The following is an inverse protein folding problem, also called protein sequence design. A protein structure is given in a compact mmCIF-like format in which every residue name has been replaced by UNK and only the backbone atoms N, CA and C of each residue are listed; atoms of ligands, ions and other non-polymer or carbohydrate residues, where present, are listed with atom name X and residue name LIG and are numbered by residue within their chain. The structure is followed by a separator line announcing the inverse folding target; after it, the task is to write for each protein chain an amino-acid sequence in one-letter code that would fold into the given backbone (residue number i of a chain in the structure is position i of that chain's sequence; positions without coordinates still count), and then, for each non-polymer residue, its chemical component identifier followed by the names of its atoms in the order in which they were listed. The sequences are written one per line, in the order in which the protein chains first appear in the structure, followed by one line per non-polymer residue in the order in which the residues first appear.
data_IF_173747872750
#
_entry.id   IF_173747872750
#
_cell.length_a   1.000
_cell.length_b   1.000
_cell.length_c   1.000
_cell.angle_alpha   90.00
_cell.angle_beta   90.00
_cell.angle_gamma   90.00
#
_symmetry.space_group_name_H-M   'P 1'
#
loop_
_entity.id
_entity.type
_entity.pdbx_description
1 polymer ?
#
# COMPACT_ATOMS: atom_id res chain seq x y z
N UNK A 1 29.57 -17.07 0.03
CA UNK A 1 28.56 -15.95 -0.47
C UNK A 1 28.62 -15.10 0.78
N UNK A 2 28.64 -13.59 0.39
CA UNK A 2 28.54 -12.58 1.02
C UNK A 2 27.23 -12.61 1.62
N UNK A 3 26.82 -11.85 2.60
CA UNK A 3 25.11 -12.15 3.49
C UNK A 3 25.14 -10.35 3.66
N UNK A 4 23.77 -9.92 3.87
CA UNK A 4 23.94 -8.44 4.59
C UNK A 4 22.50 -8.97 5.34
N UNK A 5 22.34 -7.78 6.42
CA UNK A 5 20.74 -8.07 7.36
C UNK A 5 20.12 -7.06 6.31
N UNK A 6 19.08 -7.32 5.73
CA UNK A 6 17.85 -6.24 4.96
C UNK A 6 16.60 -6.75 5.51
N UNK A 7 16.22 -5.72 6.25
CA UNK A 7 14.73 -5.70 6.46
C UNK A 7 14.86 -6.67 7.83
N UNK A 8 15.77 -7.10 8.71
CA UNK A 8 15.65 -8.10 9.80
C UNK A 8 15.84 -9.02 9.14
N UNK A 9 16.05 -9.69 8.10
CA UNK A 9 17.20 -10.71 7.55
C UNK A 9 18.39 -11.02 6.48
N UNK A 10 18.80 -12.27 7.23
CA UNK A 10 20.18 -12.32 6.79
C UNK A 10 20.03 -13.28 5.44
N UNK A 11 20.37 -12.34 4.39
CA UNK A 11 20.00 -11.99 3.05
C UNK A 11 21.44 -12.42 2.00
N UNK A 12 21.67 -13.61 0.73
CA UNK A 12 22.98 -13.45 0.12
C UNK A 12 22.62 -12.78 -0.74
N UNK A 13 23.82 -12.08 -1.05
CA UNK A 13 23.72 -10.90 -2.28
C UNK A 13 25.36 -11.44 -3.00
N UNK A 14 24.99 -10.60 -4.46
CA UNK A 14 26.23 -10.78 -5.00
C UNK A 14 26.98 -9.23 -5.27
N UNK A 15 27.74 -9.28 -5.01
CA UNK A 15 28.96 -7.94 -4.98
C UNK A 15 29.73 -7.51 -6.49
N UNK A 16 29.20 -6.21 -6.80
CA UNK A 16 29.85 -5.37 -8.27
C UNK A 16 30.47 -4.68 -7.27
N UNK A 17 31.81 -4.51 -7.66
CA UNK A 17 32.71 -3.15 -7.78
C UNK A 17 32.67 -2.30 -8.37
N UNK A 18 32.32 -1.11 -8.68
CA UNK A 18 32.73 0.15 -9.50
C UNK A 18 33.65 1.21 -8.95
N UNK A 19 34.80 1.02 -9.81
CA UNK A 19 35.56 2.41 -9.17
C UNK A 19 35.96 3.24 -10.57
N UNK A 20 36.52 4.12 -10.47
CA UNK A 20 36.97 5.31 -11.31
C UNK A 20 35.54 6.34 -11.54
N UNK A 21 34.74 6.35 -10.55
CA UNK A 21 33.70 7.89 -10.51
C UNK A 21 34.16 8.88 -10.37
N UNK A 22 33.16 9.80 -10.82
CA UNK A 22 34.49 11.62 -10.90
C UNK A 22 34.78 11.45 -9.33
N UNK A 23 36.17 12.61 -9.20
CA UNK A 23 36.82 12.67 -8.29
C UNK A 23 36.38 13.73 -7.10
N UNK A 24 37.31 13.08 -5.92
CA UNK A 24 36.36 13.59 -4.38
C UNK A 24 37.08 14.37 -3.96
N UNK A 25 36.80 15.77 -3.95
CA UNK A 25 37.42 16.97 -3.19
C UNK A 25 37.60 16.69 -2.00
N UNK A 26 36.65 16.16 -1.34
CA UNK A 26 36.47 15.76 0.16
C UNK A 26 37.94 14.59 0.48
N UNK A 27 37.88 13.74 -0.09
CA UNK A 27 39.50 12.74 -0.32
C UNK A 27 40.68 13.10 -1.12
N UNK A 28 40.99 14.13 -1.02
CA UNK A 28 42.14 14.64 -2.10
C UNK A 28 42.45 14.47 -3.57
N UNK A 29 40.98 14.23 -4.13
CA UNK A 29 40.42 14.18 -5.63
C UNK A 29 40.87 12.33 -5.88
N UNK A 30 41.06 11.32 -5.13
CA UNK A 30 40.31 10.23 -5.35
C UNK A 30 39.35 10.18 -5.72
N UNK A 31 39.11 8.83 -7.13
CA UNK A 31 37.76 8.96 -7.51
C UNK A 31 36.71 8.35 -6.39
N UNK A 32 35.45 8.71 -6.37
CA UNK A 32 34.26 8.11 -5.63
C UNK A 32 34.16 6.41 -6.27
N UNK A 33 34.20 5.58 -5.36
CA UNK A 33 33.79 3.99 -5.78
C UNK A 33 32.19 3.71 -5.30
N UNK A 34 31.93 2.70 -5.75
CA UNK A 34 30.23 1.99 -5.55
C UNK A 34 30.57 0.79 -5.22
N UNK A 35 29.87 -0.01 -3.94
CA UNK A 35 29.78 -1.62 -4.21
C UNK A 35 28.42 -1.81 -4.65
N UNK A 36 27.97 -1.97 -5.26
CA UNK A 36 26.60 -2.19 -5.65
C UNK A 36 26.69 -3.92 -5.50
N UNK A 37 25.17 -4.23 -5.13
CA UNK A 37 25.18 -5.47 -4.10
C UNK A 37 23.57 -5.67 -4.79
N UNK A 38 23.70 -7.19 -5.88
CA UNK A 38 22.15 -7.58 -6.66
C UNK A 38 22.11 -8.73 -5.40
N UNK A 39 20.27 -8.84 -5.16
CA UNK A 39 20.08 -9.24 -4.09
C UNK A 39 18.77 -10.08 -5.24
N UNK A 40 18.34 -11.55 -4.71
CA UNK A 40 17.64 -11.93 -5.09
C UNK A 40 16.52 -11.67 -4.64
N UNK A 41 14.74 -11.13 -5.54
CA UNK A 41 13.81 -10.49 -5.18
C UNK A 41 12.52 -11.32 -6.36
N UNK A 42 12.08 -12.08 -5.92
CA UNK A 42 11.05 -12.72 -7.12
C UNK A 42 10.29 -11.44 -7.87
N UNK A 43 9.94 -10.81 -7.35
CA UNK A 43 9.08 -10.22 -7.85
C UNK A 43 9.18 -8.50 -8.01
N UNK A 44 10.68 -8.26 -7.96
CA UNK A 44 10.98 -6.94 -8.78
C UNK A 44 11.43 -6.72 -9.71
N UNK A 45 11.50 -5.45 -10.19
CA UNK A 45 11.60 -5.76 -11.54
C UNK A 45 12.67 -4.51 -11.98
N UNK A 46 14.21 -5.09 -11.12
CA UNK A 46 15.49 -4.56 -11.05
C UNK A 46 15.54 -3.22 -10.60
N UNK A 47 14.66 -2.95 -9.36
CA UNK A 47 15.00 -1.73 -8.76
C UNK A 47 15.92 -1.62 -7.72
N UNK A 48 15.99 -0.38 -7.62
CA UNK A 48 17.26 0.20 -6.60
C UNK A 48 16.69 0.12 -4.91
N UNK A 49 16.57 -0.32 -4.15
CA UNK A 49 16.73 -1.04 -2.65
C UNK A 49 17.06 0.51 -2.02
N UNK A 50 18.15 0.66 -1.93
CA UNK A 50 18.64 1.67 -1.76
C UNK A 50 20.17 2.24 -2.54
N UNK A 51 20.62 3.61 -1.93
CA UNK A 51 21.84 4.44 -1.77
C UNK A 51 22.01 4.98 -0.45
N UNK A 52 23.78 4.57 -0.17
CA UNK A 52 24.00 5.26 1.06
C UNK A 52 25.63 5.47 0.70
N UNK A 53 26.03 6.57 1.46
CA UNK A 53 27.09 6.83 1.62
C UNK A 53 28.23 6.12 2.60
N UNK A 54 28.70 5.19 2.98
CA UNK A 54 29.01 4.69 3.68
C UNK A 54 30.59 5.21 4.87
N UNK A 55 31.49 5.62 3.78
CA UNK A 55 32.18 6.31 3.98
C UNK A 55 32.37 7.65 2.55
N UNK A 56 32.66 8.54 3.11
CA UNK A 56 33.24 9.84 2.18
C UNK A 56 33.49 9.67 0.72
N UNK A 57 32.76 9.99 -0.11
CA UNK A 57 33.04 9.36 -1.52
C UNK A 57 32.80 7.80 -1.81
N UNK A 58 33.08 6.56 -0.88
CA UNK A 58 32.43 5.12 -1.04
C UNK A 58 30.75 4.73 -0.88
N UNK A 59 30.45 4.38 -1.54
CA UNK A 59 28.76 4.03 -1.86
C UNK A 59 28.62 2.70 -1.71
N UNK A 60 27.39 2.39 -1.20
CA UNK A 60 26.65 1.02 -1.03
C UNK A 60 25.31 1.54 -2.09
N UNK A 61 25.44 0.70 -2.88
CA UNK A 61 23.98 0.43 -3.71
C UNK A 61 23.25 -0.93 -3.80
N UNK A 62 21.98 -1.09 -3.28
CA UNK A 62 21.11 -2.61 -3.26
C UNK A 62 19.98 -2.37 -4.22
N UNK A 63 20.63 -3.32 -5.09
CA UNK A 63 19.70 -3.58 -6.28
C UNK A 63 18.85 -5.05 -5.62
N UNK A 64 17.42 -4.65 -6.31
CA UNK A 64 16.62 -5.87 -6.26
C UNK A 64 16.47 -6.81 -7.32
N UNK A 65 16.68 -8.22 -7.89
CA UNK A 65 16.41 -8.71 -9.25
C UNK A 65 15.99 -9.86 -9.37
N UNK A 66 15.16 -10.21 -9.74
CA UNK A 66 14.45 -11.94 -9.74
C UNK A 66 15.79 -12.64 -10.56
N UNK A 67 16.83 -11.94 -11.19
CA UNK A 67 17.81 -13.16 -11.79
C UNK A 67 18.49 -14.07 -11.42
N UNK A 68 18.58 -13.33 -10.04
CA UNK A 68 19.20 -14.12 -8.83
C UNK A 68 18.53 -15.43 -8.35
N UNK A 69 17.61 -14.95 -8.17
CA UNK A 69 16.35 -15.93 -7.18
C UNK A 69 16.13 -17.77 -8.24
N UNK A 70 16.54 -17.82 -9.33
CA UNK A 70 17.02 -19.15 -10.45
C UNK A 70 18.17 -19.61 -9.63
N UNK A 71 19.09 -19.05 -9.13
CA UNK A 71 20.84 -19.55 -8.62
C UNK A 71 20.46 -20.29 -7.36
N UNK A 72 20.77 -21.71 -6.93
CA UNK A 72 20.34 -21.91 -5.34
C UNK A 72 21.29 -21.25 -4.76
N UNK A 73 21.97 -20.59 -4.64
CA UNK A 73 23.32 -19.44 -3.56
C UNK A 73 22.87 -18.63 -3.53
N UNK A 74 21.69 -17.85 -4.04
CA UNK A 74 21.20 -16.85 -3.94
C UNK A 74 19.75 -16.66 -3.66
N UNK A 75 18.87 -17.51 -4.12
CA UNK A 75 17.79 -17.75 -4.22
C UNK A 75 17.40 -16.98 -2.46
N UNK A 76 16.09 -16.35 -2.47
CA UNK A 76 15.59 -15.86 -1.11
C UNK A 76 14.62 -17.42 -0.60
N UNK A 77 14.91 -16.95 0.97
CA UNK A 77 14.62 -18.56 1.88
C UNK A 77 13.74 -17.31 2.31
N UNK A 78 12.15 -17.32 2.29
CA UNK A 78 11.12 -17.11 3.09
C UNK A 78 11.46 -18.24 4.65
N UNK A 79 10.97 -17.69 5.78
CA UNK A 79 10.76 -18.15 6.63
C UNK A 79 9.16 -18.85 7.01
N UNK A 80 9.31 -20.51 7.10
CA UNK A 80 8.48 -20.72 7.10
C UNK A 80 7.03 -20.35 7.87
N UNK A 81 5.88 -19.85 7.37
CA UNK A 81 5.15 -19.12 8.21
C UNK A 81 3.93 -20.91 8.51
N UNK A 82 3.78 -20.49 9.90
CA UNK A 82 3.38 -21.61 10.36
C UNK A 82 1.57 -21.12 10.73
N UNK A 83 0.62 -21.79 9.95
CA UNK A 83 -0.59 -21.65 10.05
C UNK A 83 -1.51 -21.65 11.77
N UNK A 84 -1.47 -20.58 12.26
CA UNK A 84 -1.65 -20.64 14.14
C UNK A 84 -3.42 -20.59 13.79
N UNK A 85 -3.82 -22.23 13.67
CA UNK A 85 -5.18 -22.49 14.01
C UNK A 85 -5.85 -22.31 15.41
N UNK A 86 -5.80 -21.14 15.41
CA UNK A 86 -6.62 -21.18 16.89
C UNK A 86 -8.09 -21.61 16.94
N UNK A 87 -8.45 -22.13 18.10
CA UNK A 87 -9.55 -23.53 18.27
C UNK A 87 -10.25 -22.68 19.47
N UNK A 88 -11.88 -22.46 19.30
CA UNK A 88 -12.32 -21.81 20.61
C UNK A 88 -12.32 -23.18 21.91
N UNK A 89 -12.01 -22.60 22.75
CA UNK A 89 -11.89 -23.35 24.22
C UNK A 89 -13.53 -24.35 24.75
N UNK A 90 -13.89 -25.21 24.97
CA UNK A 90 -15.73 -26.04 25.02
C UNK A 90 -15.95 -24.44 26.40
N UNK A 91 -17.23 -24.11 25.97
CA UNK A 91 -17.72 -23.27 26.99
C UNK A 91 -18.07 -21.69 26.21
N UNK A 92 -16.61 -21.41 25.42
CA UNK A 92 -16.68 -19.89 24.92
C UNK A 92 -17.98 -19.26 23.92
N UNK A 93 -18.26 -18.51 24.29
CA UNK A 93 -19.92 -18.25 23.21
C UNK A 93 -19.49 -17.91 21.78
N UNK A 94 -20.53 -18.56 21.00
CA UNK A 94 -20.63 -18.59 19.67
C UNK A 94 -20.20 -17.54 19.06
N UNK A 95 -20.29 -16.24 19.38
CA UNK A 95 -19.93 -15.14 19.00
C UNK A 95 -19.58 -14.03 20.32
N UNK A 96 -18.55 -13.13 19.75
CA UNK A 96 -17.86 -12.75 20.62
C UNK A 96 -18.85 -11.74 21.59
N UNK A 97 -19.07 -11.16 23.03
CA UNK A 97 -20.16 -10.61 23.84
C UNK A 97 -19.84 -8.59 23.20
N UNK A 98 -19.23 -8.61 23.22
CA UNK A 98 -19.22 -7.15 22.62
C UNK A 98 -19.59 -6.93 20.85
N UNK A 99 -19.30 -7.81 20.43
CA UNK A 99 -20.12 -7.83 19.15
C UNK A 99 -21.20 -8.02 18.65
N UNK A 100 -21.84 -8.59 19.72
CA UNK A 100 -23.69 -8.58 20.26
C UNK A 100 -23.89 -7.31 20.67
N UNK A 101 -23.34 -6.57 21.54
CA UNK A 101 -23.79 -5.45 22.07
C UNK A 101 -23.63 -4.71 20.96
N UNK A 102 -22.96 -4.74 20.22
CA UNK A 102 -22.67 -3.54 19.00
C UNK A 102 -23.72 -4.01 18.05
N UNK A 103 -24.17 -4.79 17.86
CA UNK A 103 -25.03 -5.29 17.13
C UNK A 103 -26.30 -5.04 17.41
N UNK A 104 -26.66 -5.20 18.63
CA UNK A 104 -27.57 -4.57 19.31
C UNK A 104 -28.01 -3.35 19.77
N UNK A 105 -26.91 -2.66 19.92
CA UNK A 105 -26.80 -0.99 19.65
C UNK A 105 -27.42 -0.42 17.78
N UNK A 106 -26.15 -1.54 16.99
CA UNK A 106 -27.32 -1.07 15.84
C UNK A 106 -28.14 -1.03 15.39
N UNK A 107 -29.59 -2.34 15.90
CA UNK A 107 -30.76 -2.51 15.74
C UNK A 107 -31.14 -1.39 16.48
N UNK A 108 -30.82 -0.93 17.98
CA UNK A 108 -31.59 -0.10 18.61
C UNK A 108 -31.31 1.36 17.80
N UNK A 109 -30.59 1.35 16.91
CA UNK A 109 -30.34 2.98 15.86
C UNK A 109 -31.20 3.04 14.87
N UNK A 110 -31.77 1.60 14.12
CA UNK A 110 -32.53 1.39 13.13
C UNK A 110 -34.16 1.92 13.78
N UNK A 111 -34.13 3.23 13.07
CA UNK A 111 -35.44 4.16 13.58
C UNK A 111 -36.33 3.54 12.08
N UNK A 112 -37.90 2.93 13.20
CA UNK A 112 -38.90 2.36 12.65
C UNK A 112 -39.38 3.08 11.94
N UNK A 113 -39.87 2.70 10.58
CA UNK A 113 -40.60 4.00 9.32
C UNK A 113 -42.01 2.95 9.45
N UNK A 114 -42.75 3.85 10.04
CA UNK A 114 -44.05 3.42 10.43
C UNK A 114 -45.21 3.71 9.22
N UNK A 115 -45.27 2.65 8.21
CA UNK A 115 -46.04 2.73 7.05
C UNK A 115 -47.24 1.99 7.44
N UNK A 116 -48.31 2.64 7.28
CA UNK A 116 -49.60 2.25 8.00
C UNK A 116 -50.24 0.61 7.05
N UNK A 117 -50.99 0.23 7.67
CA UNK A 117 -51.17 -1.29 7.15
C UNK A 117 -52.81 -1.23 6.32
N UNK A 118 -52.76 -2.34 5.09
CA UNK A 118 -53.89 -3.10 4.62
C UNK A 118 -53.00 -4.32 3.82
N UNK A 119 -52.99 -5.53 4.43
CA UNK A 119 -54.36 -6.65 4.38
C UNK A 119 -53.97 -7.55 2.87
N UNK A 120 -53.79 -8.27 2.32
CA UNK A 120 -53.68 -9.91 3.24
C UNK A 120 -52.42 -10.69 2.59
N UNK A 121 -51.82 -11.84 2.60
CA UNK A 121 -52.98 -13.01 2.80
C UNK A 121 -51.84 -14.31 2.88
N UNK A 122 -51.56 -14.82 4.07
CA UNK A 122 -50.89 -16.44 4.10
C UNK A 122 -49.63 -16.80 3.47
N UNK A 123 -48.99 -17.82 4.09
CA UNK A 123 -48.68 -18.53 5.09
C UNK A 123 -48.01 -19.58 5.07
N UNK A 124 -47.19 -20.48 6.00
CA UNK A 124 -46.15 -21.30 6.13
C UNK A 124 -44.70 -21.41 5.35
N UNK A 125 -43.88 -22.17 5.80
CA UNK A 125 -43.63 -22.70 6.67
C UNK A 125 -41.92 -22.76 7.37
N UNK A 126 -41.80 -22.94 8.26
CA UNK A 126 -40.13 -23.11 8.67
C UNK A 126 -40.28 -24.72 8.23
N UNK A 127 -38.45 -24.80 7.72
CA UNK A 127 -37.91 -25.94 7.46
C UNK A 127 -36.60 -26.02 8.47
N UNK A 128 -35.77 -26.70 9.77
CA UNK A 128 -34.97 -25.97 10.11
C UNK A 128 -34.01 -27.89 9.92
N UNK A 129 -33.05 -27.62 9.14
CA UNK A 129 -32.29 -29.10 8.77
C UNK A 129 -30.73 -28.62 8.88
N UNK A 130 -30.02 -29.50 9.14
CA UNK A 130 -28.64 -29.15 10.07
C UNK A 130 -27.24 -29.23 9.38
N UNK A 131 -26.36 -28.90 10.36
CA UNK A 131 -25.39 -28.81 9.66
C UNK A 131 -24.68 -30.12 10.33
N UNK A 132 -23.97 -30.81 9.47
CA UNK A 132 -22.85 -32.51 9.71
C UNK A 132 -21.89 -32.22 8.58
N UNK A 133 -20.49 -32.12 9.25
CA UNK A 133 -19.20 -32.52 8.26
C UNK A 133 -18.92 -34.05 7.61
N UNK A 134 -18.72 -34.01 6.48
CA UNK A 134 -17.78 -35.09 6.35
C UNK A 134 -16.80 -34.52 5.38
N UNK A 135 -15.16 -34.46 5.76
CA UNK A 135 -14.12 -34.29 4.63
C UNK A 135 -14.34 -35.26 3.43
N UNK A 136 -13.92 -34.65 2.09
CA UNK A 136 -13.68 -35.72 1.43
C UNK A 136 -12.30 -34.88 0.55
N UNK A 137 -11.25 -34.96 0.27
CA UNK A 137 -9.60 -34.42 0.30
C UNK A 137 -9.43 -35.06 -1.37
N UNK A 138 -8.09 -34.16 -1.43
CA UNK A 138 -7.38 -34.66 -2.56
C UNK A 138 -7.64 -33.32 -3.77
N UNK A 139 -7.44 -32.46 -4.20
CA UNK A 139 -7.51 -31.69 -5.08
C UNK A 139 -6.78 -30.32 -5.15
N UNK A 140 -5.14 -30.56 -5.84
CA UNK A 140 -4.00 -29.92 -5.88
C UNK A 140 -4.73 -28.02 -6.14
N UNK A 141 -4.09 -27.42 -5.12
CA UNK A 141 -3.85 -25.59 -5.23
C UNK A 141 -2.87 -25.14 -5.53
N UNK A 142 -2.30 -24.03 -5.70
CA UNK A 142 -0.66 -23.98 -6.03
C UNK A 142 -1.00 -22.71 -4.33
N UNK A 143 0.04 -22.53 -3.38
CA UNK A 143 0.42 -21.81 -2.50
C UNK A 143 0.60 -20.23 -2.29
N UNK A 144 -0.32 -19.34 -1.52
CA UNK A 144 -0.36 -17.93 -1.83
C UNK A 144 0.79 -17.58 -0.85
N UNK A 145 1.61 -16.86 -0.92
CA UNK A 145 2.43 -16.07 -0.28
C UNK A 145 2.00 -14.70 0.22
N UNK A 146 1.88 -15.16 1.79
CA UNK A 146 1.05 -14.08 2.45
C UNK A 146 1.93 -12.51 2.46
N UNK A 147 1.34 -11.61 1.27
CA UNK A 147 1.55 -10.18 1.24
C UNK A 147 0.74 -9.28 1.56
N UNK A 148 -0.28 -9.70 2.16
CA UNK A 148 -1.69 -9.30 2.24
C UNK A 148 -3.13 -9.83 2.81
N UNK A 149 -3.75 -10.04 3.85
CA UNK A 149 -4.09 -11.04 4.08
C UNK A 149 -5.63 -10.91 4.24
N UNK A 150 -5.97 -10.04 3.64
CA UNK A 150 -7.18 -9.41 3.50
C UNK A 150 -7.95 -9.17 2.07
N UNK A 151 -6.60 -9.25 0.71
CA UNK A 151 -7.12 -8.56 -0.76
C UNK A 151 -7.28 -9.66 -1.35
N UNK A 152 -7.19 -10.80 -0.79
CA UNK A 152 -7.53 -12.37 -1.85
C UNK A 152 -8.94 -12.83 -2.19
N UNK A 153 -9.99 -12.46 -1.63
CA UNK A 153 -11.41 -12.04 -2.18
C UNK A 153 -12.26 -10.67 -2.42
N UNK A 154 -11.60 -9.51 -2.37
CA UNK A 154 -12.39 -8.56 -3.60
C UNK A 154 -12.26 -9.00 -4.68
N UNK A 155 -13.23 -8.22 -5.35
CA UNK A 155 -13.06 -8.11 -6.72
C UNK A 155 -12.69 -6.65 -6.48
N UNK A 156 -12.47 -6.50 -8.03
CA UNK A 156 -11.57 -4.46 -8.31
C UNK A 156 -12.74 -4.16 -8.43
N UNK A 157 -13.95 -3.89 -8.79
CA UNK A 157 -14.82 -3.03 -8.38
C UNK A 157 -15.43 -2.86 -6.57
N UNK A 158 -14.96 -4.10 -5.90
CA UNK A 158 -15.41 -3.57 -4.40
C UNK A 158 -13.94 -3.19 -3.90
N UNK A 159 -12.90 -3.39 -4.53
CA UNK A 159 -11.63 -2.64 -3.71
C UNK A 159 -11.58 -1.47 -4.17
N UNK A 160 -12.08 -0.96 -5.50
CA UNK A 160 -12.47 0.54 -6.29
C UNK A 160 -13.20 1.18 -4.95
N UNK A 161 -14.61 0.51 -4.50
CA UNK A 161 -15.31 1.35 -3.95
C UNK A 161 -15.02 1.53 -2.35
N UNK A 162 -13.92 0.70 -1.85
CA UNK A 162 -13.24 0.69 -0.73
C UNK A 162 -12.55 1.31 -0.42
N UNK A 163 -11.52 1.77 -1.35
CA UNK A 163 -10.90 2.61 -1.82
C UNK A 163 -11.33 4.28 -1.74
N UNK A 164 -12.13 4.44 -2.94
CA UNK A 164 -12.85 5.76 -2.87
C UNK A 164 -13.69 6.46 -2.01
N UNK A 165 -14.23 5.43 -0.90
CA UNK A 165 -14.80 5.82 0.24
C UNK A 165 -13.83 5.42 1.68
N UNK A 166 -12.55 5.96 1.42
CA UNK A 166 -11.22 5.42 1.79
C UNK A 166 -11.45 4.51 3.14
N UNK A 167 -12.22 3.45 2.65
CA UNK A 167 -12.42 2.54 4.31
C UNK A 167 -11.42 1.73 3.74
N UNK A 168 -10.41 1.48 2.76
CA UNK A 168 -9.61 0.88 2.14
C UNK A 168 -8.55 1.83 2.25
N UNK A 169 -7.55 1.51 2.32
CA UNK A 169 -6.28 2.21 2.17
C UNK A 169 -4.83 1.24 1.10
N UNK A 170 -4.01 2.62 0.45
CA UNK A 170 -3.14 2.21 0.38
C UNK A 170 -1.80 1.81 0.94
N UNK A 171 -1.60 1.15 1.64
CA UNK A 171 -0.18 0.63 2.02
C UNK A 171 1.12 0.49 1.25
N UNK A 172 2.36 0.86 1.69
CA UNK A 172 3.77 0.33 1.44
C UNK A 172 4.66 1.15 1.81
N UNK A 173 6.00 1.34 1.11
CA UNK A 173 7.56 1.79 1.57
C UNK A 173 8.20 0.47 1.80
N UNK A 174 9.41 0.88 1.56
CA UNK A 174 10.73 0.33 1.43
C UNK A 174 11.71 0.25 2.96
N UNK A 175 12.49 -0.65 3.52
CA UNK A 175 13.31 0.15 4.80
C UNK A 175 12.47 0.46 5.65
N UNK A 176 12.67 1.07 6.65
CA UNK A 176 12.52 1.71 7.89
C UNK A 176 11.26 2.63 7.71
N UNK A 177 11.14 3.30 6.51
CA UNK A 177 9.66 4.06 6.55
C UNK A 177 8.63 2.89 5.83
N UNK A 178 7.46 3.54 6.16
CA UNK A 178 6.14 2.29 5.69
C UNK A 178 5.34 3.54 6.09
N UNK A 179 4.30 3.80 4.75
CA UNK A 179 2.95 4.76 4.48
C UNK A 179 1.85 4.20 4.06
N UNK A 180 0.71 4.82 4.78
CA UNK A 180 -0.98 4.50 4.85
C UNK A 180 -1.56 5.39 3.82
N UNK A 181 -1.88 5.58 2.73
CA UNK A 181 -2.75 6.55 2.36
C UNK A 181 -3.77 6.09 1.96
N UNK A 182 -5.27 7.02 3.00
CA UNK A 182 -6.23 6.76 2.77
C UNK A 182 -7.05 7.51 2.03
N UNK A 183 -7.79 7.21 0.96
CA UNK A 183 -8.49 8.50 -0.26
C UNK A 183 -9.27 9.19 0.32
N UNK A 184 -9.22 10.40 0.38
CA UNK A 184 -10.43 11.40 1.01
C UNK A 184 -10.11 11.81 2.25
N UNK A 185 -9.16 11.36 2.97
CA UNK A 185 -8.90 10.88 4.57
C UNK A 185 -7.56 11.77 5.19
N UNK A 186 -6.25 10.54 5.00
CA UNK A 186 -5.40 11.06 5.60
C UNK A 186 -4.01 10.83 4.32
N UNK A 187 -2.57 10.83 4.94
CA UNK A 187 -1.06 10.10 4.42
C UNK A 187 -0.87 10.04 5.98
N UNK A 188 -0.65 8.88 6.36
CA UNK A 188 0.87 8.46 7.34
C UNK A 188 1.80 8.06 6.70
N UNK A 189 2.87 8.31 7.66
CA UNK A 189 4.53 7.55 7.78
C UNK A 189 4.72 7.33 9.33
N UNK A 190 4.68 5.98 9.07
CA UNK A 190 5.02 5.32 10.17
C UNK A 190 6.57 4.62 9.92
N UNK A 191 6.95 4.14 11.37
CA UNK A 191 7.31 2.74 11.25
C UNK A 191 7.48 2.17 12.99
N UNK A 192 7.74 0.80 12.32
CA UNK A 192 7.16 -0.01 13.91
C UNK A 192 8.73 -0.90 14.00
N UNK A 193 8.57 -0.89 15.61
CA UNK A 193 10.26 -1.36 16.13
C UNK A 193 9.99 -2.54 17.01
N UNK A 194 9.84 -3.52 17.23
CA UNK A 194 10.03 -4.70 18.41
C UNK A 194 10.20 -4.14 19.26
N UNK A 195 11.03 -2.95 20.00
CA UNK A 195 11.19 -2.28 21.54
C UNK A 195 10.70 -1.63 21.71
N UNK A 196 10.72 -0.46 20.89
CA UNK A 196 9.98 0.67 21.06
C UNK A 196 8.34 1.36 20.38
N UNK A 197 8.06 -0.05 19.27
CA UNK A 197 6.82 0.21 18.92
C UNK A 197 6.26 0.88 17.80
N UNK A 198 4.78 1.37 17.53
CA UNK A 198 5.07 1.87 16.30
C UNK A 198 4.87 3.53 16.36
N UNK A 199 5.97 4.21 16.12
CA UNK A 199 5.94 5.63 15.22
C UNK A 199 5.04 5.92 14.56
N UNK A 200 4.03 6.88 14.46
CA UNK A 200 3.08 7.77 13.49
C UNK A 200 3.43 8.78 13.29
N UNK A 201 3.63 9.11 12.49
CA UNK A 201 3.33 11.21 11.86
C UNK A 201 2.02 10.89 11.01
N UNK A 202 1.31 12.01 11.40
CA UNK A 202 0.59 12.89 9.76
C UNK A 202 1.32 13.41 8.88
N UNK A 203 1.23 12.77 8.24
CA UNK A 203 2.03 13.96 6.74
C UNK A 203 1.09 14.85 5.69
N UNK A 204 -0.17 14.47 5.82
CA UNK A 204 -1.15 15.82 5.70
C UNK A 204 -2.69 14.45 5.81
N UNK A 205 -3.95 15.58 5.87
CA UNK A 205 -5.25 15.01 6.16
C UNK A 205 -5.47 16.35 4.65
N UNK A 206 -7.03 15.22 4.31
CA UNK A 206 -7.86 15.79 3.33
C UNK A 206 -8.74 16.96 3.64
N UNK A 207 -8.81 18.06 3.27
CA UNK A 207 -9.46 18.86 2.83
C UNK A 207 -9.97 19.72 0.98
N UNK A 208 -11.29 19.30 1.58
CA UNK A 208 -11.57 19.38 -0.20
C UNK A 208 -11.53 21.08 -0.78
N UNK A 209 -11.68 22.47 0.39
CA UNK A 209 -11.75 23.58 0.24
C UNK A 209 -10.11 23.87 -0.42
N UNK A 210 -9.36 23.18 0.01
CA UNK A 210 -8.49 23.53 0.29
C UNK A 210 -7.70 23.06 -0.85
N UNK A 211 -8.08 21.63 -1.35
CA UNK A 211 -7.23 20.62 -2.35
C UNK A 211 -8.29 21.60 -4.03
N UNK A 212 -9.48 22.16 -3.73
CA UNK A 212 -9.90 22.55 -4.75
C UNK A 212 -9.07 24.29 -4.91
N UNK A 213 -8.49 24.88 -4.17
CA UNK A 213 -7.89 26.04 -4.15
C UNK A 213 -6.37 25.85 -4.60
N UNK A 214 -5.90 24.84 -4.29
CA UNK A 214 -4.83 24.22 -4.51
C UNK A 214 -4.87 23.79 -6.31
N UNK A 215 -6.06 23.20 -6.73
CA UNK A 215 -6.43 22.44 -8.09
C UNK A 215 -6.26 23.65 -9.02
N UNK A 216 -6.96 25.41 -8.29
CA UNK A 216 -6.79 26.45 -8.91
C UNK A 216 -5.36 27.21 -9.64
N UNK A 217 -4.36 26.14 -8.87
CA UNK A 217 -3.18 26.96 -9.09
C UNK A 217 -1.73 26.24 -9.66
N UNK A 218 -2.43 24.51 -9.58
CA UNK A 218 -1.78 23.69 -10.10
C UNK A 218 -2.13 22.50 -10.99
N UNK A 219 -1.52 21.95 -11.87
CA UNK A 219 -1.81 20.83 -12.73
C UNK A 219 -2.54 19.77 -12.07
N UNK A 220 -3.54 19.17 -11.77
CA UNK A 220 -4.33 18.23 -10.97
C UNK A 220 -4.45 17.11 -11.79
N UNK A 221 -5.05 17.09 -13.23
CA UNK A 221 -5.09 15.67 -13.92
C UNK A 221 -3.74 15.93 -15.64
N UNK A 222 -2.92 14.93 -15.49
CA UNK A 222 -2.06 14.96 -16.55
C UNK A 222 -2.28 13.69 -16.98
N UNK A 223 -2.37 14.09 -18.66
CA UNK A 223 -3.41 13.57 -19.59
C UNK A 223 -1.96 12.86 -20.66
N UNK A 224 -2.22 11.44 -21.28
CA UNK A 224 -1.74 10.96 -22.26
C UNK A 224 -2.43 11.30 -23.74
N UNK A 225 -1.44 11.29 -24.61
CA UNK A 225 -2.09 11.32 -25.85
C UNK A 225 -1.71 9.75 -26.47
N UNK A 226 -2.80 8.91 -27.06
CA UNK A 226 -2.46 7.47 -27.51
C UNK A 226 -2.49 7.81 -28.61
N UNK A 227 -2.10 6.40 -29.58
CA UNK A 227 -1.09 6.47 -30.84
C UNK A 227 -2.67 6.83 -31.47
N UNK A 228 -4.00 6.52 -30.90
CA UNK A 228 -4.76 6.80 -32.37
C UNK A 228 -5.81 8.14 -32.00
N UNK A 229 -4.51 9.01 -31.50
CA UNK A 229 -5.27 10.70 -31.04
C UNK A 229 -6.43 10.68 -29.83
N UNK A 230 -6.70 9.64 -28.69
CA UNK A 230 -7.40 9.69 -28.10
C UNK A 230 -6.40 10.10 -26.82
N UNK A 231 -7.15 10.80 -25.54
CA UNK A 231 -6.51 11.35 -24.40
C UNK A 231 -7.34 11.00 -23.10
N UNK A 232 -6.59 10.16 -22.88
CA UNK A 232 -6.74 9.07 -21.01
C UNK A 232 -5.99 9.98 -20.35
N UNK A 233 -6.69 10.29 -18.81
CA UNK A 233 -5.92 10.45 -17.81
C UNK A 233 -5.16 9.53 -16.91
N UNK A 234 -3.54 9.70 -16.86
CA UNK A 234 -2.76 8.98 -16.79
C UNK A 234 -1.54 9.63 -15.57
N UNK A 235 -2.84 10.09 -14.94
CA UNK A 235 -1.95 11.10 -13.49
C UNK A 235 -3.75 11.72 -12.84
N UNK A 236 -3.70 11.60 -11.61
CA UNK A 236 -4.66 12.97 -11.02
C UNK A 236 -3.20 12.76 -9.69
N UNK A 237 -3.46 14.30 -9.41
CA UNK A 237 -2.56 14.95 -8.72
C UNK A 237 -3.85 15.50 -7.23
N UNK A 238 -3.63 15.21 -6.14
CA UNK A 238 -4.46 15.14 -4.85
C UNK A 238 -3.41 16.22 -3.78
N UNK A 239 -3.72 16.99 -3.32
CA UNK A 239 -3.33 17.73 -1.88
C UNK A 239 -3.89 17.92 -0.53
N UNK A 240 -2.72 16.95 0.36
CA UNK A 240 -3.13 17.17 1.24
C UNK A 240 -2.29 17.39 2.58
N UNK A 241 -3.27 19.01 3.30
CA UNK A 241 -2.76 19.79 4.12
C UNK A 241 -2.51 19.53 5.65
N UNK A 242 -2.41 20.21 6.85
CA UNK A 242 -2.75 19.79 7.85
C UNK A 242 -2.70 18.88 8.51
N UNK A 243 -0.91 18.35 8.47
CA UNK A 243 -0.03 17.26 9.18
C UNK A 243 0.68 17.88 10.12
N UNK A 244 1.33 17.12 10.83
CA UNK A 244 1.69 17.58 12.16
C UNK A 244 2.77 18.24 12.24
N UNK A 245 3.08 19.26 12.77
CA UNK A 245 3.86 20.25 13.02
C UNK A 245 5.59 20.30 12.67
N UNK A 246 5.96 20.81 11.79
CA UNK A 246 7.12 20.74 11.54
C UNK A 246 8.32 20.79 12.21
N UNK A 247 9.18 20.00 13.23
CA UNK A 247 10.20 20.10 13.85
C UNK A 247 11.50 21.64 13.26
N UNK A 248 11.61 21.31 12.30
CA UNK A 248 12.23 22.09 11.42
C UNK A 248 12.10 23.63 11.14
N UNK A 249 10.96 23.56 9.91
CA UNK A 249 10.22 24.97 9.62
C UNK A 249 9.07 25.63 10.29
N UNK A 250 8.61 24.79 11.64
CA UNK A 250 7.31 25.45 12.78
C UNK A 250 6.13 25.62 11.67
N UNK A 251 5.94 24.84 10.95
CA UNK A 251 4.91 24.87 9.85
C UNK A 251 4.00 23.07 9.66
N UNK A 252 2.53 23.22 9.65
CA UNK A 252 1.92 21.85 9.09
C UNK A 252 2.74 21.14 8.25
N UNK A 253 3.10 19.74 8.47
CA UNK A 253 3.37 18.94 7.12
C UNK A 253 2.29 19.01 6.11
N UNK A 254 2.54 18.77 4.51
CA UNK A 254 1.88 19.02 3.90
C UNK A 254 1.97 17.82 2.68
N UNK A 255 1.44 17.39 1.60
CA UNK A 255 1.94 15.94 1.02
C UNK A 255 1.02 16.26 -0.51
N UNK A 256 1.46 16.51 -1.52
CA UNK A 256 0.63 16.03 -2.99
C UNK A 256 0.99 14.70 -3.10
N UNK A 257 -0.13 14.25 -3.15
CA UNK A 257 -0.48 12.57 -3.19
C UNK A 257 -0.46 12.44 -5.36
N UNK A 258 -0.14 11.46 -6.01
CA UNK A 258 0.20 11.37 -6.80
C UNK A 258 -0.33 10.22 -7.66
N UNK A 259 -1.51 9.61 -8.26
CA UNK A 259 -1.87 8.57 -8.04
C UNK A 259 -1.95 8.49 -10.00
N UNK A 260 -1.47 7.12 -10.26
CA UNK A 260 -0.73 7.08 -11.29
C UNK A 260 -1.41 5.60 -12.08
N UNK A 261 -1.87 5.32 -13.26
CA UNK A 261 -2.12 3.76 -13.94
C UNK A 261 -0.82 3.33 -13.86
N UNK A 262 -0.49 2.05 -13.28
CA UNK A 262 0.74 1.28 -13.94
C UNK A 262 0.30 -0.57 -14.00
N UNK A 263 0.10 -0.92 -15.39
CA UNK A 263 0.12 -1.99 -15.73
C UNK A 263 0.93 -3.22 -14.90
N UNK A 264 0.24 -4.42 -14.92
CA UNK A 264 1.02 -5.22 -13.94
C UNK A 264 0.20 -6.22 -14.29
N UNK A 265 0.85 -7.78 -14.04
CA UNK A 265 0.00 -9.02 -14.31
C UNK A 265 -0.33 -9.56 -13.31
N UNK A 266 -0.18 -9.02 -11.89
CA UNK A 266 -1.40 -8.88 -10.90
C UNK A 266 -1.82 -7.76 -10.73
N UNK A 267 -3.27 -7.93 -10.93
CA UNK A 267 -4.36 -6.41 -10.82
C UNK A 267 -4.28 -5.86 -9.42
N UNK A 268 -3.59 -6.32 -8.20
CA UNK A 268 -3.82 -5.71 -6.79
C UNK A 268 -2.47 -5.39 -6.22
N UNK A 269 -1.42 -5.60 -7.41
CA UNK A 269 0.15 -4.70 -7.11
C UNK A 269 0.04 -3.30 -7.24
N UNK A 270 0.51 -2.77 -5.88
CA UNK A 270 0.97 -1.27 -5.65
C UNK A 270 1.96 -0.90 -4.58
N UNK A 271 2.45 0.05 -5.80
CA UNK A 271 3.77 0.63 -5.58
C UNK A 271 3.26 1.92 -5.07
N UNK A 272 4.24 2.10 -3.40
CA UNK A 272 3.97 3.25 -2.70
C UNK A 272 5.42 3.60 -2.57
N UNK A 273 5.55 5.32 -2.82
CA UNK A 273 7.05 5.51 -2.69
C UNK A 273 6.84 7.22 -2.16
N UNK A 274 7.34 7.93 -0.99
CA UNK A 274 7.61 9.29 -0.66
C UNK A 274 8.51 9.98 -1.12
N UNK A 275 8.67 11.10 -1.61
CA UNK A 275 9.78 11.81 -1.83
C UNK A 275 9.78 13.15 -1.21
N UNK A 276 10.58 13.82 -0.39
CA UNK A 276 10.70 15.16 0.43
C UNK A 276 11.39 16.41 -0.53
N UNK A 277 10.70 16.74 -1.92
CA UNK A 277 11.59 17.65 -2.09
C UNK A 277 12.17 19.14 -1.36
N UNK A 278 11.61 19.55 -0.97
CA UNK A 278 11.91 20.42 0.32
C UNK A 278 11.01 20.12 2.13
N UNK A 279 11.69 20.68 2.68
CA UNK A 279 11.71 20.21 4.48
C UNK A 279 10.29 20.44 4.63
N UNK A 280 9.44 18.87 5.51
CA UNK A 280 7.85 18.82 5.34
C UNK A 280 7.10 19.15 4.37
N UNK A 281 7.73 19.31 2.95
CA UNK A 281 6.46 19.18 1.95
C UNK A 281 7.19 17.80 1.54
N UNK A 282 6.05 17.58 1.17
CA UNK A 282 6.21 15.60 -0.05
C UNK A 282 5.45 15.39 -1.06
N UNK A 283 5.77 14.68 -1.86
CA UNK A 283 5.25 14.40 -2.79
C UNK A 283 5.02 11.83 -2.67
N UNK A 284 3.43 12.07 -2.85
CA UNK A 284 3.53 10.73 -2.65
C UNK A 284 3.39 10.34 -3.96
N UNK A 285 3.88 9.15 -3.94
CA UNK A 285 3.51 8.20 -5.59
C UNK A 285 3.10 7.28 -5.27
N UNK A 286 1.56 7.10 -5.85
CA UNK A 286 0.76 5.45 -5.78
C UNK A 286 0.61 5.30 -6.98
N UNK A 287 1.16 4.18 -7.71
CA UNK A 287 0.99 3.67 -9.04
C UNK A 287 0.31 1.86 -9.00
N UNK A 288 -0.49 1.74 -9.60
CA UNK A 288 -1.41 0.40 -9.41
C UNK A 288 -2.40 0.10 -10.97
N UNK A 289 -2.35 -0.98 -11.41
CA UNK A 289 -3.18 -1.34 -12.15
C UNK A 289 -5.03 -1.21 -11.49
N UNK A 290 -5.46 -0.84 -10.67
CA UNK A 290 -6.85 -1.06 -10.02
C UNK A 290 -7.01 0.66 -10.38
N UNK A 291 -5.79 1.75 -10.30
CA UNK A 291 -5.92 3.10 -10.63
C UNK A 291 -6.20 3.12 -11.78
N UNK A 292 -5.87 2.24 -12.70
CA UNK A 292 -6.11 2.21 -14.17
C UNK A 292 -7.68 2.69 -14.90
N UNK A 293 -8.72 1.88 -14.11
CA UNK A 293 -9.73 1.96 -13.92
C UNK A 293 -10.69 3.28 -13.82
N UNK A 294 -10.23 4.29 -13.23
CA UNK A 294 -10.87 5.03 -12.08
C UNK A 294 -10.07 6.55 -12.87
N UNK A 295 -8.79 6.53 -13.23
CA UNK A 295 -8.51 8.00 -13.64
C UNK A 295 -9.21 8.56 -14.83
N UNK A 296 -9.73 7.90 -15.50
CA UNK A 296 -10.69 8.84 -16.70
C UNK A 296 -12.03 9.21 -15.76
N UNK A 297 -12.11 9.04 -14.58
CA UNK A 297 -13.50 9.52 -13.74
C UNK A 297 -13.38 10.54 -12.99
N UNK A 298 -11.88 11.39 -13.70
CA UNK A 298 -11.67 12.30 -12.36
C UNK A 298 -12.22 13.60 -13.33
N UNK A 299 -12.80 14.64 -12.39
CA UNK A 299 -13.14 15.79 -13.06
C UNK A 299 -11.88 16.85 -12.79
N UNK A 300 -12.57 18.18 -13.56
CA UNK A 300 -11.42 19.17 -13.24
C UNK A 300 -10.13 19.41 -12.41
N UNK A 301 -10.52 19.03 -11.58
CA UNK A 301 -9.90 19.22 -9.82
C UNK A 301 -9.47 18.08 -9.67
N UNK A 302 -9.42 16.87 -10.19
CA UNK A 302 -8.87 15.73 -10.29
C UNK A 302 -9.59 14.88 -9.46
N UNK A 303 -10.63 14.91 -8.98
CA UNK A 303 -11.30 14.28 -7.98
C UNK A 303 -11.83 12.62 -8.86
N UNK A 304 -11.67 11.89 -8.45
CA UNK A 304 -12.17 10.58 -9.17
C UNK A 304 -13.45 10.14 -7.99
N UNK A 305 -14.26 9.29 -8.96
CA UNK A 305 -15.35 9.49 -9.10
C UNK A 305 -15.76 7.53 -9.16
N UNK A 306 -17.01 7.00 -8.77
CA UNK A 306 -17.40 5.31 -8.93
C UNK A 306 -17.41 5.64 -11.00
N UNK A 307 -16.91 4.91 -11.57
CA UNK A 307 -17.37 4.60 -12.53
C UNK A 307 -18.84 3.73 -12.42
N UNK A 308 -19.16 4.18 -13.61
CA UNK A 308 -20.66 3.50 -14.01
C UNK A 308 -20.92 2.35 -14.49
#
# INVERSE_FOLDING_TARGET
IPTKNIEGQMTPYYPVGMGNGTPCSLKQNRPRSSTVMYICHPESKHEILSVAEVTTCEYEVVILTPLLCNHPKYRFRASPVNDIFCQSLPGSPFKPLTLRQLEQQEEILRVPFRRNKEEELQSTKEERFPAIHKPIAVGSQPMLTVGTTHISKLTDDQLIKEFLSGSYCFHGGVGWWKYEFCYGKHVHQYHEDKDSGKTSVVVGTWNQEEHIEWAKKNTARAYHLQDDGTQTVRMVSHFYGNGDICDITDKPRQVTVKLKCKESDSPHAVTVYMLEPHSCQYILGVESPVICKILDTADENGLLSLPN
#
